data_IF_995931245964
#
_entry.id   IF_995931245964
#
_cell.length_a   1.000
_cell.length_b   1.000
_cell.length_c   1.000
_cell.angle_alpha   90.00
_cell.angle_beta   90.00
_cell.angle_gamma   90.00
#
_symmetry.space_group_name_H-M   'P 1'
#
loop_
_entity.id
_entity.type
_entity.pdbx_description
1 polymer ?
#
# COMPACT_ATOMS: atom_id res chain seq x y z
N UNK A 1 -5.46 -1.15 -6.57
CA UNK A 1 -5.11 -1.44 -4.99
C UNK A 1 -6.12 -2.28 -4.30
N UNK A 2 -4.88 -3.14 -3.85
CA UNK A 2 -5.87 -4.31 -3.14
C UNK A 2 -4.94 -4.66 -2.13
N UNK A 3 -5.60 -5.91 -1.19
CA UNK A 3 -4.45 -6.25 -0.37
C UNK A 3 -3.48 -7.60 -0.56
N UNK A 4 -2.13 -6.98 -0.36
CA UNK A 4 -1.31 -7.68 -0.74
C UNK A 4 -0.27 -7.08 -1.67
N UNK A 5 -0.89 -5.20 -1.80
CA UNK A 5 -0.18 -4.60 -2.92
C UNK A 5 1.12 -3.69 -2.22
N UNK A 6 1.95 -3.60 -2.99
CA UNK A 6 3.13 -2.62 -2.17
C UNK A 6 2.75 -1.52 -2.70
N UNK A 7 2.81 0.00 -1.76
CA UNK A 7 2.36 1.22 -2.03
C UNK A 7 3.30 2.12 -1.46
N UNK A 8 3.47 3.10 -1.88
CA UNK A 8 4.34 3.99 -1.16
C UNK A 8 3.73 5.45 -0.54
N UNK A 9 3.81 5.18 0.63
CA UNK A 9 3.13 6.98 1.51
C UNK A 9 4.09 8.06 1.17
N UNK A 10 2.97 8.78 0.45
CA UNK A 10 3.58 10.34 -0.24
C UNK A 10 4.11 10.75 0.78
N UNK A 11 3.37 10.67 2.12
CA UNK A 11 4.17 11.84 3.12
C UNK A 11 5.32 11.79 3.63
N UNK A 12 5.72 10.40 3.98
CA UNK A 12 7.43 9.37 3.88
C UNK A 12 8.08 9.38 3.13
N UNK A 13 7.50 8.95 2.17
CA UNK A 13 8.23 8.04 1.24
C UNK A 13 8.78 6.48 1.46
N UNK A 14 7.79 6.16 2.78
CA UNK A 14 8.07 4.75 3.45
C UNK A 14 6.92 4.03 2.25
N UNK A 15 7.80 2.53 2.09
CA UNK A 15 7.04 1.64 1.41
C UNK A 15 6.28 0.55 2.23
N UNK A 16 5.13 -0.07 1.96
CA UNK A 16 3.75 -1.04 2.67
C UNK A 16 4.00 -1.74 2.23
N UNK A 17 3.02 -2.26 3.15
CA UNK A 17 2.23 -3.38 2.88
C UNK A 17 0.55 -3.11 2.90
N UNK A 18 0.16 -3.19 1.84
CA UNK A 18 -2.06 -3.13 2.66
C UNK A 18 -2.22 -4.71 2.59
N UNK A 19 -2.44 -3.94 4.19
CA UNK A 19 -3.11 -5.76 4.76
C UNK A 19 -4.94 -5.04 5.13
N UNK A 20 -5.32 -4.41 4.76
CA UNK A 20 -7.27 -4.34 4.82
C UNK A 20 -7.51 -2.76 3.73
N UNK A 21 -8.29 -2.96 3.55
CA UNK A 21 -9.09 -1.18 3.19
C UNK A 21 -10.69 -1.51 3.38
N UNK A 22 -10.70 -0.74 3.62
CA UNK A 22 -12.06 0.27 4.50
C UNK A 22 -12.79 1.11 3.10
N UNK A 23 -13.72 0.37 2.79
CA UNK A 23 -14.32 1.45 1.92
C UNK A 23 -15.48 1.92 2.05
N UNK A 24 -16.37 1.38 3.41
CA UNK A 24 -17.86 1.58 3.52
C UNK A 24 -18.36 3.20 3.72
N UNK A 25 -17.40 4.21 4.46
CA UNK A 25 -18.04 4.97 4.59
C UNK A 25 -17.52 5.98 3.48
N UNK A 26 -16.30 6.04 2.84
CA UNK A 26 -16.13 6.43 1.56
C UNK A 26 -15.48 5.72 1.00
N UNK A 27 -16.45 5.13 -0.51
CA UNK A 27 -15.98 4.48 -1.75
C UNK A 27 -15.03 5.11 -2.26
N UNK A 28 -14.86 6.08 -2.69
CA UNK A 28 -14.08 6.75 -3.60
C UNK A 28 -13.04 7.36 -2.97
N UNK A 29 -12.38 6.85 -1.47
CA UNK A 29 -11.22 7.65 -0.57
C UNK A 29 -10.92 6.87 0.55
N UNK A 30 -10.94 5.09 0.07
CA UNK A 30 -10.91 4.31 1.61
C UNK A 30 -10.37 4.24 2.20
N UNK A 31 -10.58 4.07 3.35
CA UNK A 31 -9.26 4.10 4.43
C UNK A 31 -8.25 2.65 3.96
N UNK A 32 -7.25 2.43 4.29
CA UNK A 32 -6.31 1.69 4.26
C UNK A 32 -5.29 1.30 5.26
N UNK A 33 -5.05 0.00 6.02
CA UNK A 33 -4.22 -0.25 6.53
C UNK A 33 -3.25 -0.83 6.07
N UNK A 34 -1.96 0.15 6.35
CA UNK A 34 -1.19 -0.20 5.58
C UNK A 34 0.35 -0.58 6.55
N UNK A 35 0.98 -1.68 6.52
CA UNK A 35 2.15 -2.01 7.22
C UNK A 35 3.41 -1.30 6.81
N UNK A 36 3.74 -0.64 7.54
CA UNK A 36 5.66 -0.44 6.87
C UNK A 36 6.44 -1.46 7.77
N UNK A 37 7.76 -1.51 7.52
CA UNK A 37 8.43 -1.97 7.97
C UNK A 37 9.52 -1.40 8.31
N UNK A 38 10.33 -1.03 9.19
CA UNK A 38 11.53 0.03 9.37
C UNK A 38 12.36 -0.87 10.69
N UNK A 39 13.68 -0.86 9.85
CA UNK A 39 14.93 -1.94 10.40
C UNK A 39 13.80 -2.80 10.76
N UNK A 40 13.72 -3.65 12.19
CA UNK A 40 13.33 -4.56 12.48
C UNK A 40 12.11 -4.45 13.24
N UNK A 41 11.25 -3.14 12.90
CA UNK A 41 10.10 -2.95 13.38
C UNK A 41 9.17 -2.80 12.60
N UNK A 42 7.53 -3.36 12.82
CA UNK A 42 6.65 -3.63 12.28
C UNK A 42 5.72 -2.36 12.42
N UNK A 43 5.10 -1.23 11.80
CA UNK A 43 4.16 -0.22 12.77
C UNK A 43 3.35 -0.65 11.33
N UNK A 44 1.58 -0.23 11.82
CA UNK A 44 0.73 0.07 10.89
C UNK A 44 0.06 0.76 11.27
N UNK A 45 -0.28 1.67 9.85
CA UNK A 45 -1.12 2.56 10.04
C UNK A 45 -2.42 3.07 8.96
N UNK A 46 -3.18 3.76 9.39
CA UNK A 46 -3.99 3.54 8.39
C UNK A 46 -3.80 5.32 7.93
N UNK A 47 -3.82 4.91 6.39
CA UNK A 47 -3.90 5.62 5.52
C UNK A 47 -5.01 6.10 4.45
N UNK A 48 -4.89 7.12 4.12
CA UNK A 48 -6.33 7.36 2.98
C UNK A 48 -5.31 6.86 1.60
N UNK A 49 -6.57 6.29 0.63
CA UNK A 49 -5.87 5.56 -0.52
C UNK A 49 -5.19 6.76 -1.30
N UNK A 50 -5.60 8.21 -2.12
CA UNK A 50 -5.57 9.48 -1.96
C UNK A 50 -3.70 9.87 -1.53
N UNK A 51 -3.34 9.22 -0.38
CA UNK A 51 -2.15 9.50 0.01
C UNK A 51 -0.89 8.22 -0.33
N UNK A 52 -1.81 7.33 -1.12
CA UNK A 52 -0.85 6.27 -1.06
C UNK A 52 -0.76 6.17 -2.81
N UNK A 53 0.50 5.99 -3.24
CA UNK A 53 0.72 5.48 -4.40
C UNK A 53 1.38 3.98 -4.80
N UNK A 54 0.40 3.15 -5.68
CA UNK A 54 0.90 1.93 -5.84
C UNK A 54 2.35 1.61 -6.88
N UNK A 55 2.75 1.26 -6.16
CA UNK A 55 4.38 0.53 -6.70
C UNK A 55 4.34 -0.53 -7.75
N UNK A 56 4.74 -0.34 -8.77
CA UNK A 56 4.71 -1.78 -9.69
C UNK A 56 6.12 -2.18 -9.90
N UNK A 57 6.09 -3.52 -9.57
CA UNK A 57 7.38 -3.69 -9.57
C UNK A 57 7.60 -4.71 -10.95
N UNK A 58 8.86 -4.05 -11.72
CA UNK A 58 9.21 -3.90 -13.09
C UNK A 58 9.50 -5.07 -13.28
N UNK A 59 10.46 -6.08 -12.20
CA UNK A 59 10.61 -7.03 -13.11
C UNK A 59 9.77 -8.20 -12.50
N UNK A 60 8.74 -8.07 -12.25
CA UNK A 60 7.83 -8.84 -12.39
C UNK A 60 6.80 -8.94 -12.80
N UNK A 61 6.84 -7.75 -13.58
CA UNK A 61 5.93 -7.85 -15.09
C UNK A 61 6.74 -8.35 -15.69
N UNK A 62 7.96 -8.32 -16.07
CA UNK A 62 8.24 -9.06 -17.53
C UNK A 62 8.25 -10.71 -17.73
N UNK A 63 7.61 -10.59 -16.46
CA UNK A 63 7.46 -12.19 -16.09
C UNK A 63 6.31 -12.61 -16.97
N UNK A 64 5.77 -12.69 -17.50
CA UNK A 64 5.23 -12.94 -17.80
C UNK A 64 4.89 -14.00 -18.03
N UNK A 65 5.61 -14.04 -17.70
CA UNK A 65 5.29 -14.58 -18.34
C UNK A 65 5.57 -14.97 -18.22
N UNK A 66 5.83 -14.50 -17.44
CA UNK A 66 5.96 -14.24 -17.17
C UNK A 66 5.62 -14.24 -17.57
#
# INVERSE_FOLDING_TARGET
MKVGDLVRWSKTDQIGIVLDIFGDLDPDDPWVRVMFQRDQLQTFQWCKISSLEPIKKEGAETDPSS
#
